data_IF_422356271527
#
_entry.id   IF_422356271527
#
_cell.length_a   1.000
_cell.length_b   1.000
_cell.length_c   1.000
_cell.angle_alpha   90.00
_cell.angle_beta   90.00
_cell.angle_gamma   90.00
#
_symmetry.space_group_name_H-M   'P 1'
#
loop_
_entity.id
_entity.type
_entity.pdbx_description
1 polymer ?
#
# COMPACT_ATOMS: atom_id res chain seq x y z
N UNK A 1 14.32 -1.99 -14.92
CA UNK A 1 13.93 -3.14 -14.72
C UNK A 1 14.08 -3.62 -13.36
N UNK A 2 12.99 -4.71 -13.42
CA UNK A 2 12.71 -5.03 -11.40
C UNK A 2 13.65 -5.16 -10.71
N UNK A 3 15.11 -5.51 -10.76
CA UNK A 3 16.12 -5.80 -9.69
C UNK A 3 17.61 -4.47 -10.78
N UNK A 4 17.72 -3.45 -10.57
CA UNK A 4 18.65 -2.89 -10.90
C UNK A 4 19.99 -3.26 -10.70
N UNK A 5 20.67 -3.53 -11.25
CA UNK A 5 22.46 -3.98 -11.34
C UNK A 5 22.45 -5.49 -11.14
N UNK A 6 21.59 -6.11 -10.69
CA UNK A 6 21.40 -7.50 -10.23
C UNK A 6 21.41 -8.51 -11.08
N UNK A 7 21.99 -9.30 -11.96
CA UNK A 7 21.67 -10.27 -13.36
C UNK A 7 20.78 -11.45 -12.75
N UNK A 8 21.76 -12.08 -11.76
CA UNK A 8 21.13 -13.12 -10.76
C UNK A 8 19.98 -13.25 -10.49
N UNK A 9 19.39 -12.38 -10.13
CA UNK A 9 18.01 -12.04 -9.65
C UNK A 9 17.03 -11.38 -10.61
N UNK A 10 17.66 -11.20 -11.63
CA UNK A 10 16.76 -10.39 -13.12
C UNK A 10 16.41 -11.83 -13.34
N UNK A 11 17.53 -12.56 -13.79
CA UNK A 11 17.31 -13.67 -14.58
C UNK A 11 16.22 -15.07 -13.30
N UNK A 12 16.21 -15.17 -12.34
CA UNK A 12 15.33 -15.58 -11.58
C UNK A 12 13.86 -15.05 -11.11
N UNK A 13 14.06 -13.70 -11.29
CA UNK A 13 12.77 -13.21 -11.73
C UNK A 13 11.82 -13.55 -12.63
N UNK A 14 12.55 -13.54 -13.91
CA UNK A 14 12.06 -14.05 -15.23
C UNK A 14 11.65 -15.28 -15.59
N UNK A 15 12.48 -16.31 -14.55
CA UNK A 15 12.20 -17.94 -14.74
C UNK A 15 10.97 -17.85 -13.93
N UNK A 16 11.14 -17.43 -12.73
CA UNK A 16 9.63 -17.07 -11.94
C UNK A 16 8.44 -16.82 -12.54
N UNK A 17 8.42 -15.86 -13.42
CA UNK A 17 7.19 -15.03 -13.70
C UNK A 17 6.78 -16.06 -15.13
N UNK A 18 7.92 -16.60 -16.04
CA UNK A 18 7.59 -17.46 -16.71
C UNK A 18 6.95 -18.60 -16.54
N UNK A 19 7.50 -19.37 -15.60
CA UNK A 19 6.74 -20.62 -15.11
C UNK A 19 5.01 -20.17 -14.50
N UNK A 20 4.70 -19.39 -13.77
CA UNK A 20 3.82 -18.61 -13.25
C UNK A 20 3.04 -18.56 -14.67
N UNK A 21 3.43 -17.58 -15.52
CA UNK A 21 2.42 -17.25 -16.54
C UNK A 21 2.02 -18.29 -17.61
N UNK A 22 2.62 -19.17 -17.89
CA UNK A 22 2.38 -20.64 -18.34
C UNK A 22 1.82 -21.67 -17.64
N UNK A 23 1.91 -22.08 -16.25
CA UNK A 23 0.87 -22.52 -15.55
C UNK A 23 -0.50 -22.48 -15.50
N UNK A 24 -1.15 -23.37 -16.10
CA UNK A 24 -2.50 -23.38 -16.26
C UNK A 24 -4.01 -23.44 -14.60
N UNK A 25 -2.79 -23.80 -13.37
CA UNK A 25 -3.32 -23.93 -12.16
C UNK A 25 -2.32 -23.24 -11.42
N UNK A 26 -2.34 -23.25 -9.77
CA UNK A 26 -1.57 -22.65 -8.89
C UNK A 26 -0.54 -23.75 -9.05
N UNK A 27 0.59 -23.08 -8.88
CA UNK A 27 2.34 -23.74 -8.79
C UNK A 27 2.21 -23.91 -7.34
N UNK A 28 2.38 -25.14 -6.75
CA UNK A 28 2.64 -25.16 -5.52
C UNK A 28 3.65 -24.99 -4.62
N UNK A 29 4.70 -25.24 -5.18
CA UNK A 29 5.98 -25.26 -5.08
C UNK A 29 7.12 -24.63 -6.06
N UNK A 30 7.77 -23.75 -5.82
CA UNK A 30 8.76 -23.01 -6.79
C UNK A 30 10.24 -23.21 -6.62
N UNK A 31 10.45 -24.56 -6.01
CA UNK A 31 11.56 -25.24 -5.86
C UNK A 31 12.04 -25.71 -6.74
N UNK A 32 11.27 -26.22 -7.69
CA UNK A 32 11.82 -27.21 -9.19
C UNK A 32 12.77 -25.96 -9.90
N UNK A 33 12.77 -25.00 -9.61
CA UNK A 33 12.74 -24.31 -10.79
C UNK A 33 14.34 -23.76 -10.17
N UNK A 34 14.62 -24.05 -8.88
CA UNK A 34 16.54 -24.19 -8.78
C UNK A 34 17.13 -24.97 -9.74
N UNK A 35 16.61 -26.26 -9.90
CA UNK A 35 17.32 -27.41 -10.40
C UNK A 35 17.37 -26.66 -11.84
N UNK A 36 15.71 -26.68 -12.67
CA UNK A 36 15.64 -26.54 -13.57
C UNK A 36 16.35 -25.03 -14.60
N UNK A 37 16.92 -24.39 -13.76
CA UNK A 37 17.64 -22.93 -14.41
C UNK A 37 18.84 -22.69 -13.69
N UNK A 38 19.34 -23.75 -12.89
CA UNK A 38 20.69 -23.22 -12.41
C UNK A 38 20.31 -22.24 -10.98
N UNK A 39 19.63 -21.99 -10.50
CA UNK A 39 19.13 -21.08 -9.69
C UNK A 39 19.47 -21.31 -8.38
N UNK A 40 20.83 -20.80 -7.20
CA UNK A 40 21.03 -21.06 -5.98
C UNK A 40 19.41 -20.42 -4.82
N UNK A 41 18.92 -21.13 -4.35
CA UNK A 41 18.22 -21.00 -3.54
C UNK A 41 17.83 -19.62 -3.10
N UNK A 42 18.98 -19.17 -2.15
CA UNK A 42 19.14 -18.02 -2.05
C UNK A 42 18.72 -16.46 -2.69
N UNK A 43 18.74 -16.80 -4.10
CA UNK A 43 18.58 -16.20 -5.27
C UNK A 43 17.03 -16.56 -5.23
N UNK A 44 16.22 -17.28 -5.65
CA UNK A 44 15.20 -17.49 -5.68
C UNK A 44 13.98 -17.11 -4.59
N UNK A 45 14.69 -17.42 -3.11
CA UNK A 45 13.67 -16.66 -2.53
C UNK A 45 14.10 -14.83 -2.41
N UNK A 46 14.97 -14.76 -2.88
CA UNK A 46 14.96 -12.77 -2.85
C UNK A 46 14.44 -12.48 -3.96
N UNK A 47 14.53 -13.33 -5.05
CA UNK A 47 13.32 -12.73 -6.52
C UNK A 47 12.18 -12.73 -5.95
N UNK A 48 11.79 -14.29 -5.17
CA UNK A 48 10.67 -13.94 -4.94
C UNK A 48 9.77 -13.64 -4.17
N UNK A 49 10.29 -13.04 -3.09
CA UNK A 49 9.93 -12.12 -1.68
C UNK A 49 9.95 -10.51 -2.46
N UNK A 50 10.69 -10.36 -3.23
CA UNK A 50 10.77 -8.88 -4.15
C UNK A 50 9.76 -8.86 -5.26
N UNK A 51 9.12 -9.77 -6.00
CA UNK A 51 8.22 -10.01 -7.15
C UNK A 51 6.80 -10.01 -6.27
N UNK A 52 6.40 -10.95 -4.74
CA UNK A 52 5.71 -10.24 -3.76
C UNK A 52 5.40 -9.12 -3.47
N UNK A 53 6.29 -8.31 -2.59
CA UNK A 53 5.89 -7.40 -2.43
C UNK A 53 5.67 -6.56 -3.25
N UNK A 54 5.95 -6.50 -4.84
CA UNK A 54 5.29 -5.31 -5.84
C UNK A 54 4.37 -6.50 -6.12
N UNK A 55 3.84 -7.22 -5.38
CA UNK A 55 2.19 -7.78 -6.30
C UNK A 55 2.22 -8.28 -7.48
N UNK A 56 3.21 -8.66 -8.20
CA UNK A 56 3.49 -9.11 -9.13
C UNK A 56 2.80 -10.78 -9.12
N UNK A 57 3.41 -11.60 -7.95
CA UNK A 57 3.14 -12.47 -7.38
C UNK A 57 2.44 -12.39 -6.39
N UNK A 58 1.13 -13.62 -5.86
CA UNK A 58 1.07 -14.05 -4.35
C UNK A 58 0.90 -15.29 -4.05
N UNK A 59 0.80 -15.66 -2.80
CA UNK A 59 0.98 -16.76 -2.35
C UNK A 59 -0.69 -16.90 -1.91
N UNK A 60 -1.23 -18.31 -2.79
CA UNK A 60 -2.76 -18.76 -2.01
C UNK A 60 -2.51 -19.98 -0.69
N UNK A 61 -3.07 -18.94 0.24
CA UNK A 61 -2.98 -20.14 1.21
C UNK A 61 -4.13 -21.23 1.13
N UNK A 62 -4.25 -22.35 1.44
CA UNK A 62 -5.10 -23.56 1.76
C UNK A 62 -6.54 -22.84 2.44
N UNK A 63 -6.24 -21.86 3.12
CA UNK A 63 -7.64 -21.73 3.87
C UNK A 63 -8.54 -20.58 3.05
N UNK A 64 -7.98 -20.28 1.57
CA UNK A 64 -8.48 -19.17 0.58
C UNK A 64 -9.69 -20.02 -0.15
N UNK A 65 -10.95 -20.07 0.44
CA UNK A 65 -12.33 -20.74 -0.34
C UNK A 65 -12.29 -20.13 -1.93
N UNK A 66 -11.91 -18.76 -2.19
CA UNK A 66 -11.66 -18.56 -3.90
C UNK A 66 -11.17 -19.55 -4.68
N UNK A 67 -9.72 -19.99 -4.13
CA UNK A 67 -9.17 -20.82 -4.70
C UNK A 67 -9.36 -22.36 -4.46
N UNK A 68 -10.57 -23.06 -3.73
CA UNK A 68 -11.10 -24.15 -4.08
C UNK A 68 -10.17 -24.88 -3.47
N UNK A 69 -9.72 -24.87 -2.22
CA UNK A 69 -8.59 -25.24 -1.30
C UNK A 69 -7.34 -25.13 -1.71
N UNK A 70 -7.16 -25.07 -3.09
CA UNK A 70 -5.45 -24.70 -3.42
C UNK A 70 -4.34 -23.97 -3.22
N UNK A 71 -3.15 -24.27 -2.66
CA UNK A 71 -2.26 -24.32 -1.67
C UNK A 71 -1.11 -23.42 -3.05
N UNK A 72 -0.41 -22.43 -2.94
CA UNK A 72 1.05 -22.20 -4.38
C UNK A 72 1.08 -21.03 -4.27
N UNK A 73 1.62 -20.53 -5.53
CA UNK A 73 2.05 -19.00 -5.88
C UNK A 73 1.10 -19.48 -7.48
N UNK A 74 1.16 -18.26 -7.56
CA UNK A 74 0.31 -17.16 -8.76
C UNK A 74 0.72 -15.94 -9.26
N UNK A 75 0.42 -15.74 -10.17
CA UNK A 75 0.35 -13.96 -10.68
C UNK A 75 -0.25 -13.51 -10.05
N UNK A 76 -0.13 -12.19 -9.49
CA UNK A 76 -1.17 -11.28 -8.78
C UNK A 76 -1.77 -10.61 -9.51
N UNK A 77 -2.93 -10.12 -9.71
CA UNK A 77 -3.93 -9.10 -10.42
C UNK A 77 -3.41 -7.53 -9.51
N UNK A 78 -3.31 -7.37 -8.12
CA UNK A 78 -3.10 -6.19 -7.25
C UNK A 78 -2.12 -5.44 -8.19
N UNK A 79 -1.27 -5.69 -8.22
CA UNK A 79 -0.14 -4.80 -9.32
C UNK A 79 -0.75 -4.05 -10.63
N UNK A 80 -1.39 -5.04 -11.56
CA UNK A 80 -2.31 -4.55 -12.69
C UNK A 80 -3.36 -3.27 -11.98
N UNK A 81 -4.19 -3.70 -11.10
CA UNK A 81 -4.83 -2.83 -10.40
C UNK A 81 -4.54 -1.35 -9.70
N UNK A 82 -3.64 -1.84 -9.14
CA UNK A 82 -2.67 -0.72 -8.53
C UNK A 82 -2.13 0.37 -9.75
N UNK A 83 -1.84 0.06 -11.10
CA UNK A 83 -1.34 0.70 -12.68
C UNK A 83 -2.59 1.73 -13.24
N UNK A 84 -3.38 0.65 -13.47
CA UNK A 84 -5.00 1.09 -13.76
C UNK A 84 -5.43 2.43 -12.73
N UNK A 85 -5.67 2.23 -11.52
CA UNK A 85 -6.03 3.43 -10.80
C UNK A 85 -4.95 4.52 -10.99
N UNK A 86 -3.61 4.16 -10.98
CA UNK A 86 -2.72 5.05 -11.18
C UNK A 86 -2.88 6.07 -12.12
N UNK A 87 -3.25 4.93 -13.43
CA UNK A 87 -3.68 5.91 -14.76
C UNK A 87 -4.56 6.69 -14.69
N UNK A 88 -6.00 6.19 -14.09
CA UNK A 88 -6.76 6.90 -13.60
C UNK A 88 -6.45 8.70 -13.08
N UNK A 89 -5.93 8.18 -12.02
CA UNK A 89 -5.65 9.42 -11.26
C UNK A 89 -4.74 10.30 -12.01
N UNK A 90 -3.91 9.76 -12.82
CA UNK A 90 -3.10 10.98 -13.44
C UNK A 90 -3.91 11.31 -14.80
N UNK A 91 -4.73 10.86 -15.21
CA UNK A 91 -5.67 11.46 -16.32
C UNK A 91 -6.27 12.48 -15.88
N UNK A 92 -7.11 12.47 -14.08
CA UNK A 92 -8.24 13.33 -13.69
C UNK A 92 -7.06 14.30 -13.30
N UNK A 93 -6.00 14.23 -12.96
CA UNK A 93 -5.16 15.73 -13.03
C UNK A 93 -4.40 15.97 -13.82
N UNK A 94 -4.37 15.93 -15.09
CA UNK A 94 -4.54 16.55 -16.40
C UNK A 94 -5.26 17.57 -16.41
N UNK A 95 -6.71 17.24 -16.06
CA UNK A 95 -8.48 17.32 -16.34
C UNK A 95 -8.39 18.64 -15.78
N UNK A 96 -7.60 19.90 -16.34
CA UNK A 96 -7.32 21.13 -15.58
C UNK A 96 -8.89 21.32 -15.17
N UNK A 97 -10.02 21.36 -15.98
CA UNK A 97 -11.18 21.46 -15.62
C UNK A 97 -11.87 21.39 -14.64
N UNK A 98 -11.54 19.97 -13.83
CA UNK A 98 -12.16 19.54 -12.13
C UNK A 98 -11.15 20.02 -11.27
N UNK A 99 -9.77 20.52 -11.21
CA UNK A 99 -8.98 20.72 -10.30
C UNK A 99 -9.79 22.61 -10.01
N UNK A 100 -10.11 23.23 -10.28
CA UNK A 100 -10.17 24.47 -10.23
C UNK A 100 -11.30 24.53 -8.84
N UNK A 101 -12.23 23.96 -9.32
CA UNK A 101 -13.73 23.98 -8.46
C UNK A 101 -13.34 23.44 -7.23
N UNK A 102 -12.78 21.74 -7.17
CA UNK A 102 -12.22 21.54 -5.78
C UNK A 102 -11.28 22.22 -4.78
N UNK A 103 -10.50 22.50 -5.54
CA UNK A 103 -9.46 23.62 -4.92
C UNK A 103 -10.16 24.85 -4.56
N UNK A 104 -11.16 25.07 -4.99
CA UNK A 104 -11.61 26.58 -4.39
C UNK A 104 -12.35 26.04 -3.10
N UNK A 105 -13.38 25.18 -3.52
CA UNK A 105 -13.95 24.24 -2.29
C UNK A 105 -13.19 24.12 -1.06
N UNK A 106 -12.32 23.48 -1.04
CA UNK A 106 -10.93 23.39 -0.02
C UNK A 106 -10.38 24.20 0.34
N UNK A 107 -10.34 25.42 -0.25
CA UNK A 107 -9.52 26.96 -0.03
C UNK A 107 -10.73 27.73 1.13
N UNK A 108 -11.95 27.31 0.44
CA UNK A 108 -12.93 27.55 1.33
C UNK A 108 -13.17 26.98 2.20
N UNK A 109 -13.60 26.23 2.60
CA UNK A 109 -13.45 25.25 3.83
C UNK A 109 -12.19 25.49 4.86
N UNK A 110 -11.08 25.83 4.21
CA UNK A 110 -10.05 25.76 4.83
C UNK A 110 -9.98 27.48 5.56
N UNK A 111 -10.79 28.45 5.14
CA UNK A 111 -10.63 29.48 5.43
C UNK A 111 -11.79 29.83 6.24
N UNK A 112 -12.79 29.09 6.05
CA UNK A 112 -14.17 28.85 6.80
C UNK A 112 -14.07 28.24 8.32
N UNK A 113 -13.45 27.31 8.70
CA UNK A 113 -12.55 27.17 9.67
C UNK A 113 -12.06 27.91 10.50
N UNK A 114 -11.13 28.42 9.71
CA UNK A 114 -9.93 29.79 10.28
C UNK A 114 -10.91 31.18 11.31
N UNK A 115 -12.67 30.79 10.91
CA UNK A 115 -13.50 31.95 11.31
C UNK A 115 -13.95 31.00 12.41
N UNK A 116 -13.91 29.70 13.19
CA UNK A 116 -14.56 29.25 13.88
C UNK A 116 -13.68 29.25 14.97
N UNK A 117 -13.18 30.02 15.71
CA UNK A 117 -12.45 30.02 16.81
C UNK A 117 -13.59 30.68 17.76
N UNK A 118 -14.13 30.07 18.62
CA UNK A 118 -15.53 30.93 19.52
C UNK A 118 -14.29 31.57 20.53
N UNK A 119 -14.16 33.11 20.47
CA UNK A 119 -14.09 34.02 21.57
C UNK A 119 -14.64 33.55 22.64
N UNK A 120 -15.37 32.67 23.29
CA UNK A 120 -15.94 32.69 24.58
C UNK A 120 -15.23 31.53 25.80
N UNK A 121 -13.83 31.82 26.44
CA UNK A 121 -13.75 31.87 27.72
C UNK A 121 -13.40 33.64 28.68
N UNK A 122 -14.39 34.28 28.65
CA UNK A 122 -14.38 34.76 29.46
C UNK A 122 -14.78 34.73 30.78
N UNK A 123 -13.22 34.53 31.59
CA UNK A 123 -13.23 33.95 33.14
C UNK A 123 -14.50 35.05 33.61
N UNK A 124 -14.93 34.38 34.38
CA UNK A 124 -16.15 35.29 35.11
C UNK A 124 -16.09 33.61 36.55
N UNK A 125 -15.46 33.41 37.69
CA UNK A 125 -16.45 34.62 38.75
C UNK A 125 -15.15 33.36 40.12
N UNK A 126 -15.24 33.66 41.24
CA UNK A 126 -15.20 34.78 41.85
C UNK A 126 -13.85 35.49 42.68
N UNK A 127 -14.11 36.49 43.47
CA UNK A 127 -13.31 37.14 44.76
C UNK A 127 -13.19 36.26 45.71
N UNK A 128 -12.90 36.05 46.45
CA UNK A 128 -12.48 35.32 47.90
C UNK A 128 -12.12 36.66 48.40
N UNK A 129 -12.80 37.18 49.30
CA UNK A 129 -12.46 38.16 50.58
C UNK A 129 -12.00 37.49 51.52
N UNK A 130 -11.28 37.83 52.48
CA UNK A 130 -11.08 37.44 53.41
C UNK A 130 -10.99 37.09 54.83
N UNK A 131 -10.99 36.15 55.58
CA UNK A 131 -11.38 36.01 57.24
C UNK A 131 -10.27 35.15 57.59
N UNK A 132 -9.55 36.12 59.07
CA UNK A 132 -8.30 35.54 59.55
C UNK A 132 -8.65 34.53 60.84
N UNK A 133 -8.02 34.21 61.63
CA UNK A 133 -7.74 34.10 62.87
C UNK A 133 -8.62 32.56 62.78
N UNK A 134 -8.00 31.28 63.86
CA UNK A 134 -7.06 31.56 64.92
C UNK A 134 -6.45 30.49 65.26
N UNK A 135 -5.13 30.26 65.72
CA UNK A 135 -4.49 29.76 66.47
C UNK A 135 -4.80 28.89 67.85
N UNK A 136 -4.60 27.54 67.75
CA UNK A 136 -3.96 26.78 69.33
C UNK A 136 -4.16 25.12 68.89
#
# INVERSE_FOLDING_TARGET
MMFPGNRNQQHAAACIFFELKWAKRIVPNLAHIEKRYDISRRILQRARAKLSRLGLIEHVSYLNNRYGGQYGWRLSTRFERTLVQLGMKCADYRNRATGSKEKESLLLDFTGARRRIPLSRKLHIPEQEQDGGEAF
#
